data_IF_420266888624
#
_entry.id   IF_420266888624
#
_cell.length_a   1.000
_cell.length_b   1.000
_cell.length_c   1.000
_cell.angle_alpha   90.00
_cell.angle_beta   90.00
_cell.angle_gamma   90.00
#
_symmetry.space_group_name_H-M   'P 1'
#
loop_
_entity.id
_entity.type
_entity.pdbx_description
1 polymer ?
#
# COMPACT_ATOMS: atom_id res chain seq x y z
N UNK A 1 -9.03 0.90 -1.30
CA UNK A 1 -9.32 1.97 -2.25
C UNK A 1 -9.79 0.89 -3.53
N UNK A 2 -11.08 1.48 -4.33
CA UNK A 2 -11.65 1.49 -5.50
C UNK A 2 -10.73 2.33 -6.74
N UNK A 3 -10.54 1.58 -7.98
CA UNK A 3 -10.29 2.45 -9.41
C UNK A 3 -10.93 1.65 -10.37
N UNK A 4 -12.18 2.91 -10.62
CA UNK A 4 -12.47 2.23 -12.37
C UNK A 4 -12.00 2.86 -13.59
N UNK A 5 -11.11 1.81 -14.43
CA UNK A 5 -10.78 1.90 -15.71
C UNK A 5 -11.77 2.25 -16.79
N UNK A 6 -12.37 3.17 -17.06
CA UNK A 6 -13.98 3.21 -18.02
C UNK A 6 -13.52 2.73 -19.15
N UNK A 7 -12.52 2.91 -20.06
CA UNK A 7 -12.40 2.32 -21.13
C UNK A 7 -12.14 0.83 -21.59
N UNK A 8 -11.68 -0.01 -20.54
CA UNK A 8 -11.45 -1.14 -20.27
C UNK A 8 -12.29 -1.49 -19.60
N UNK A 9 -13.42 -0.83 -18.95
CA UNK A 9 -14.46 -1.62 -18.14
C UNK A 9 -13.95 -2.66 -16.67
N UNK A 10 -12.93 -2.01 -16.22
CA UNK A 10 -12.18 -3.08 -15.56
C UNK A 10 -12.26 -2.42 -14.00
N UNK A 11 -12.44 -3.02 -12.72
CA UNK A 11 -12.36 -2.34 -11.52
C UNK A 11 -11.16 -3.02 -10.80
N UNK A 12 -10.47 -2.41 -9.99
CA UNK A 12 -9.30 -2.46 -9.74
C UNK A 12 -10.03 -2.45 -7.86
N UNK A 13 -9.99 -3.14 -7.43
CA UNK A 13 -9.40 -2.97 -5.78
C UNK A 13 -8.01 -2.56 -4.98
N UNK A 14 -7.78 -2.18 -4.26
CA UNK A 14 -6.75 -1.63 -3.97
C UNK A 14 -6.63 -1.40 -2.12
N UNK A 15 -6.27 -2.46 -1.54
CA UNK A 15 -5.86 -2.82 -0.21
C UNK A 15 -4.38 -1.95 0.22
N UNK A 16 -4.21 -0.97 1.15
CA UNK A 16 -2.67 -0.44 1.44
C UNK A 16 -1.99 -1.01 2.21
N UNK A 17 -0.91 -0.83 2.51
CA UNK A 17 -0.22 -1.58 3.32
C UNK A 17 -0.19 -0.42 4.77
N UNK A 18 -0.32 -0.95 6.20
CA UNK A 18 -0.30 -0.50 7.36
C UNK A 18 0.59 0.33 7.78
N UNK A 19 0.61 1.79 7.68
CA UNK A 19 0.98 3.10 8.22
C UNK A 19 1.57 3.03 9.68
N UNK A 20 2.98 3.00 9.94
CA UNK A 20 3.58 3.72 11.51
C UNK A 20 4.06 4.83 11.27
N UNK A 21 4.01 5.60 12.49
CA UNK A 21 3.86 7.20 12.51
C UNK A 21 5.28 6.72 13.81
N UNK A 22 6.71 6.72 13.63
CA UNK A 22 8.12 6.84 14.54
C UNK A 22 8.10 8.11 14.95
N UNK A 23 8.70 8.51 16.31
CA UNK A 23 9.08 9.50 17.20
C UNK A 23 8.15 10.66 17.65
N UNK A 24 6.84 10.13 18.14
CA UNK A 24 6.26 10.88 18.60
C UNK A 24 6.02 11.50 19.50
N UNK A 25 7.21 11.12 20.87
CA UNK A 25 7.18 12.06 21.79
C UNK A 25 8.32 12.64 21.67
N UNK A 26 9.55 11.91 21.27
CA UNK A 26 10.99 12.06 20.94
C UNK A 26 11.78 12.07 20.04
N UNK A 27 12.39 12.89 19.27
CA UNK A 27 13.25 12.56 18.42
C UNK A 27 12.28 13.34 16.85
N UNK A 28 13.19 13.55 15.43
CA UNK A 28 12.39 13.58 14.65
C UNK A 28 11.11 12.95 14.14
N UNK A 29 9.87 13.25 13.88
CA UNK A 29 8.75 12.05 13.85
C UNK A 29 9.14 11.85 12.19
N UNK A 30 8.64 10.95 12.02
CA UNK A 30 8.41 10.64 10.50
C UNK A 30 7.91 8.92 10.58
N UNK A 31 7.26 9.01 9.24
CA UNK A 31 6.68 7.90 8.90
C UNK A 31 7.02 6.74 7.98
N UNK A 32 6.62 5.35 8.04
CA UNK A 32 6.84 4.67 7.68
C UNK A 32 5.51 3.45 6.68
N UNK A 33 5.76 3.08 5.97
CA UNK A 33 4.44 1.61 5.79
C UNK A 33 5.16 0.51 5.04
N UNK A 34 5.28 -0.17 5.79
CA UNK A 34 5.52 -1.28 5.93
C UNK A 34 4.76 -2.50 5.17
N UNK A 35 5.38 -3.75 4.70
CA UNK A 35 4.17 -4.20 4.40
C UNK A 35 3.58 -5.02 3.05
N UNK A 36 2.46 -5.61 2.57
CA UNK A 36 1.74 -5.79 1.42
C UNK A 36 1.01 -4.92 1.00
N UNK A 37 1.19 -4.23 0.32
CA UNK A 37 -0.18 -3.79 -1.14
C UNK A 37 -0.76 -4.69 -1.70
N UNK A 38 -1.62 -4.74 -1.85
CA UNK A 38 -2.66 -6.11 -2.75
C UNK A 38 -3.64 -4.78 -3.41
N UNK A 39 -3.13 -5.22 -4.69
CA UNK A 39 -4.12 -5.07 -5.82
C UNK A 39 -4.97 -6.22 -6.90
N UNK A 40 -6.00 -5.74 -6.51
CA UNK A 40 -6.77 -7.21 -7.18
C UNK A 40 -7.86 -6.50 -8.01
N UNK A 41 -7.61 -6.76 -9.34
CA UNK A 41 -8.61 -6.84 -10.81
C UNK A 41 -9.77 -7.80 -10.79
N UNK A 42 -11.04 -6.88 -10.19
CA UNK A 42 -12.43 -7.60 -9.53
C UNK A 42 -13.09 -8.31 -11.19
N UNK A 43 -12.79 -7.73 -12.14
CA UNK A 43 -13.34 -8.41 -13.36
C UNK A 43 -12.33 -9.44 -13.71
N UNK A 44 -11.31 -9.45 -13.61
CA UNK A 44 -10.58 -10.86 -14.17
C UNK A 44 -10.12 -11.88 -13.38
N UNK A 45 -10.24 -10.86 -12.01
CA UNK A 45 -9.39 -12.02 -10.69
C UNK A 45 -7.87 -11.99 -10.66
N UNK A 46 -7.20 -11.03 -11.44
CA UNK A 46 -5.74 -10.90 -11.52
C UNK A 46 -5.38 -10.07 -10.01
N UNK A 47 -4.28 -10.73 -9.96
CA UNK A 47 -3.65 -9.94 -8.39
C UNK A 47 -2.00 -9.54 -8.29
N UNK A 48 -1.78 -8.23 -8.64
CA UNK A 48 -0.50 -8.23 -8.06
C UNK A 48 -0.43 -7.55 -6.49
N UNK A 49 0.95 -8.15 -5.85
CA UNK A 49 1.47 -7.91 -4.54
C UNK A 49 2.55 -7.06 -4.61
N UNK A 50 2.44 -5.63 -4.21
CA UNK A 50 3.83 -4.99 -3.98
C UNK A 50 4.30 -4.90 -2.40
N UNK A 51 5.60 -5.49 -2.23
CA UNK A 51 5.96 -5.51 -0.69
C UNK A 51 7.43 -4.21 -0.74
N UNK A 52 6.91 -3.78 0.58
CA UNK A 52 7.19 -2.50 0.93
C UNK A 52 8.31 -3.16 2.05
N UNK A 53 9.72 -2.92 1.78
CA UNK A 53 10.42 -3.20 2.76
C UNK A 53 10.74 -2.31 4.16
N UNK A 54 10.43 -2.55 5.33
CA UNK A 54 10.52 -1.55 6.20
C UNK A 54 11.40 -1.32 6.31
N UNK A 55 11.75 -0.01 6.53
CA UNK A 55 12.91 0.93 6.95
C UNK A 55 13.57 0.64 7.97
N UNK A 56 14.85 0.08 8.34
CA UNK A 56 15.26 -0.32 9.64
C UNK A 56 15.85 0.85 9.96
N UNK A 57 16.53 1.35 11.37
CA UNK A 57 17.22 2.18 12.15
C UNK A 57 18.16 3.24 10.91
N UNK A 58 18.45 2.67 9.76
CA UNK A 58 19.09 3.41 9.29
C UNK A 58 18.72 3.42 7.45
N UNK A 59 17.62 2.82 7.02
CA UNK A 59 17.49 2.38 5.54
C UNK A 59 17.75 1.30 5.33
#
# INVERSE_FOLDING_TARGET
>A
TRVSLKKAGVILDLVPPPTKVNNLIFGRTWVDSPGEMIMTNLTTGDKAVLYFQPCGWFG
#
